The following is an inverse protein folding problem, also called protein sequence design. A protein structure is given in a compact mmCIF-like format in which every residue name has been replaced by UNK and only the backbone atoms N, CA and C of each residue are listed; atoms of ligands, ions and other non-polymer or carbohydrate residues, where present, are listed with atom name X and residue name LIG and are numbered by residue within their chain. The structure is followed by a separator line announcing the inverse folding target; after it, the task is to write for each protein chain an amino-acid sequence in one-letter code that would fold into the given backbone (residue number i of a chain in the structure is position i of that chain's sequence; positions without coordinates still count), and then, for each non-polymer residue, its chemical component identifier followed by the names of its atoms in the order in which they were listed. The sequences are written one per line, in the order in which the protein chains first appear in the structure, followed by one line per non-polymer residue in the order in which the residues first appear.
data_IF_005641923621
#
_entry.id   IF_005641923621
#
_cell.length_a   1.000
_cell.length_b   1.000
_cell.length_c   1.000
_cell.angle_alpha   90.00
_cell.angle_beta   90.00
_cell.angle_gamma   90.00
#
_symmetry.space_group_name_H-M   'P 1'
#
loop_
_entity.id
_entity.type
_entity.pdbx_description
1 polymer ?
#
# COMPACT_ATOMS: atom_id res chain seq x y z
N UNK A 1 4.11 -3.70 -3.57
CA UNK A 1 4.25 -3.26 -4.95
C UNK A 1 3.24 -3.52 -5.65
N UNK A 2 2.38 -2.23 -6.19
CA UNK A 2 0.91 -2.13 -6.28
C UNK A 2 0.93 -3.29 -7.78
N UNK A 3 1.87 -2.82 -8.98
CA UNK A 3 1.81 -3.65 -9.86
C UNK A 3 2.08 -4.88 -10.13
N UNK A 4 2.31 -5.72 -9.12
CA UNK A 4 2.11 -7.21 -8.79
C UNK A 4 0.95 -7.49 -8.09
N UNK A 5 0.34 -6.79 -7.66
CA UNK A 5 -0.99 -7.23 -7.03
C UNK A 5 -1.96 -6.56 -7.44
N UNK A 6 -2.31 -5.61 -8.09
CA UNK A 6 -3.50 -5.30 -8.55
C UNK A 6 -3.76 -6.34 -9.65
N UNK A 7 -5.00 -6.39 -10.07
CA UNK A 7 -6.04 -6.99 -11.20
C UNK A 7 -5.34 -6.25 -12.49
N UNK A 8 -4.81 -7.25 -13.09
CA UNK A 8 -4.64 -7.19 -14.83
C UNK A 8 -5.46 -5.88 -15.16
N UNK A 9 -6.18 -5.43 -15.11
CA UNK A 9 -7.15 -4.03 -15.51
C UNK A 9 -6.60 -3.46 -14.89
N UNK A 10 -6.17 -3.07 -13.68
CA UNK A 10 -5.52 -1.60 -13.04
C UNK A 10 -3.74 -1.44 -13.54
N UNK A 11 -3.49 -2.55 -14.00
CA UNK A 11 -1.64 -2.56 -14.58
C UNK A 11 -1.92 -1.49 -16.00
N UNK A 12 -1.29 -0.54 -16.48
CA UNK A 12 -1.45 0.21 -17.90
C UNK A 12 -0.35 -0.72 -18.33
N UNK A 13 -0.53 -0.06 -20.28
CA UNK A 13 -0.36 -0.94 -21.03
C UNK A 13 1.60 -0.89 -20.83
N UNK A 14 2.11 -0.22 -20.01
CA UNK A 14 3.51 0.19 -19.29
C UNK A 14 3.63 -0.91 -18.27
N UNK A 15 3.18 -1.66 -17.86
CA UNK A 15 3.26 -2.20 -16.20
C UNK A 15 2.97 -1.19 -15.06
N UNK A 16 2.77 -0.42 -15.39
CA UNK A 16 3.08 0.94 -14.20
C UNK A 16 1.23 1.13 -13.83
N UNK A 17 0.82 0.98 -12.56
CA UNK A 17 -0.58 1.60 -11.74
C UNK A 17 -0.14 2.82 -11.41
N UNK A 18 -0.93 3.45 -12.04
CA UNK A 18 -1.03 5.40 -12.16
C UNK A 18 -2.08 5.64 -11.37
N UNK A 19 -3.49 4.81 -10.82
CA UNK A 19 -4.60 5.45 -9.75
C UNK A 19 -3.78 5.25 -8.71
N UNK A 20 -4.56 6.40 -8.10
CA UNK A 20 -4.37 6.58 -6.37
C UNK A 20 -5.00 5.27 -5.54
N UNK A 21 -6.28 5.10 -6.53
CA UNK A 21 -7.53 4.32 -5.95
C UNK A 21 -7.14 3.19 -5.86
N UNK A 22 -6.58 2.73 -6.66
CA UNK A 22 -5.97 1.68 -7.08
C UNK A 22 -4.70 0.82 -6.25
N UNK A 23 -3.57 1.93 -5.69
CA UNK A 23 -2.38 1.91 -4.70
C UNK A 23 -3.39 2.01 -3.45
N UNK A 24 -4.13 2.72 -2.83
CA UNK A 24 -4.69 2.32 -1.54
C UNK A 24 -5.94 1.44 -1.30
N UNK A 25 -6.50 0.53 -2.41
CA UNK A 25 -7.21 -0.55 -2.56
C UNK A 25 -6.04 -1.82 -2.02
N UNK A 26 -4.65 -1.64 -2.59
CA UNK A 26 -3.90 -2.79 -2.99
C UNK A 26 -3.16 -2.77 -1.40
N UNK A 27 -3.06 -1.65 -0.67
CA UNK A 27 -2.81 -1.31 0.68
C UNK A 27 -3.55 -1.38 1.66
N UNK A 28 -4.64 -1.58 1.29
CA UNK A 28 -5.92 -1.94 2.35
C UNK A 28 -5.82 -3.37 2.38
N UNK A 29 -5.82 -4.04 1.28
CA UNK A 29 -6.03 -5.47 1.17
C UNK A 29 -4.85 -6.30 1.89
N UNK A 30 -3.81 -5.35 1.62
CA UNK A 30 -2.14 -6.36 1.72
C UNK A 30 -2.40 -5.83 3.07
N UNK A 31 -2.70 -4.77 4.08
CA UNK A 31 -2.80 -4.87 5.35
C UNK A 31 -3.22 -5.25 6.06
N UNK A 32 -4.78 -5.67 5.38
CA UNK A 32 -5.66 -5.86 6.13
C UNK A 32 -5.41 -8.06 6.33
N UNK A 33 -4.60 -8.47 5.27
CA UNK A 33 -4.55 -9.51 5.29
C UNK A 33 -3.31 -9.90 5.91
N UNK A 34 -2.26 -9.01 6.12
CA UNK A 34 -1.32 -9.42 7.39
C UNK A 34 -1.94 -9.20 8.45
N UNK A 35 -2.99 -8.95 9.54
CA UNK A 35 -3.57 -8.49 10.03
C UNK A 35 -4.28 -9.65 10.31
N UNK A 36 -5.32 -10.30 9.70
CA UNK A 36 -5.44 -11.99 10.06
C UNK A 36 -4.39 -13.21 9.57
N UNK A 37 -3.24 -12.81 9.63
CA UNK A 37 -2.22 -13.47 9.57
C UNK A 37 -1.41 -13.78 10.22
N UNK A 38 -1.91 -12.66 11.33
CA UNK A 38 -1.22 -12.36 12.63
C UNK A 38 -0.16 -11.57 13.00
N UNK A 39 0.03 -10.53 12.06
CA UNK A 39 0.53 -9.82 12.04
C UNK A 39 0.24 -8.43 12.70
N UNK A 40 0.88 -7.79 13.42
CA UNK A 40 0.58 -6.00 14.05
C UNK A 40 1.20 -5.15 13.22
N UNK A 41 0.78 -4.86 12.64
CA UNK A 41 1.23 -3.52 11.78
C UNK A 41 2.04 -2.68 13.02
N UNK A 42 2.81 -1.96 12.63
CA UNK A 42 3.79 -1.04 12.83
C UNK A 42 4.16 0.52 12.51
N UNK A 43 3.98 0.00 11.03
CA UNK A 43 4.26 1.18 10.09
C UNK A 43 3.87 0.93 8.81
N UNK A 44 3.55 1.76 8.33
CA UNK A 44 3.57 2.24 6.79
C UNK A 44 3.96 3.11 6.01
N UNK A 45 5.08 3.43 5.24
CA UNK A 45 5.35 4.55 4.21
C UNK A 45 5.56 3.69 2.81
N UNK A 46 5.92 5.33 1.55
CA UNK A 46 5.85 4.91 0.25
C UNK A 46 7.73 4.80 0.64
N UNK A 47 7.72 3.98 -0.57
CA UNK A 47 9.49 4.09 -0.66
C UNK A 47 9.77 5.18 -1.52
N UNK A 48 10.96 5.96 -0.55
CA UNK A 48 11.77 6.80 -1.23
C UNK A 48 12.23 7.13 -2.90
N UNK A 49 12.42 6.08 -3.95
CA UNK A 49 12.37 6.08 -4.83
C UNK A 49 11.46 5.01 -5.27
N UNK A 50 10.83 5.19 -6.85
CA UNK A 50 9.95 4.31 -7.54
C UNK A 50 10.94 3.15 -7.81
N UNK A 51 9.90 1.92 -8.47
CA UNK A 51 10.20 0.49 -8.56
C UNK A 51 10.50 0.78 -10.49
N UNK A 52 10.49 -0.53 -10.66
CA UNK A 52 10.47 -0.40 -12.34
C UNK A 52 9.20 0.05 -13.01
N UNK A 53 9.35 0.89 -14.07
CA UNK A 53 8.87 1.90 -15.06
C UNK A 53 8.74 3.22 -14.15
N UNK A 54 8.87 3.21 -13.14
CA UNK A 54 8.19 4.64 -12.41
C UNK A 54 7.45 4.47 -11.29
N UNK A 55 6.71 2.46 -11.26
CA UNK A 55 6.04 2.74 -10.24
C UNK A 55 5.72 2.79 -8.45
N UNK A 56 5.18 3.54 -7.83
CA UNK A 56 4.87 3.85 -6.22
C UNK A 56 4.94 2.40 -5.63
N UNK A 57 6.21 2.30 -4.85
CA UNK A 57 6.08 1.48 -3.82
C UNK A 57 5.72 1.62 -2.76
N UNK A 58 5.47 0.85 -2.17
CA UNK A 58 4.91 1.19 -0.13
C UNK A 58 6.11 0.23 0.51
N UNK A 59 6.11 1.04 1.80
CA UNK A 59 7.03 -0.56 2.70
C UNK A 59 5.87 -0.40 3.87
N UNK A 60 5.89 -1.44 4.63
CA UNK A 60 5.00 -1.85 5.37
C UNK A 60 5.80 -2.48 6.58
N UNK A 61 6.34 -2.52 7.91
CA UNK A 61 7.16 -2.69 9.21
C UNK A 61 5.94 -3.65 9.77
N UNK A 62 5.59 -4.64 10.36
CA UNK A 62 5.08 -5.36 10.81
C UNK A 62 5.67 -6.31 11.93
N UNK A 63 5.21 -6.37 13.10
CA UNK A 63 5.65 -7.40 13.90
C UNK A 63 4.88 -8.93 14.18
N UNK A 64 4.99 -9.99 14.14
CA UNK A 64 4.34 -11.07 14.74
C UNK A 64 3.89 -10.91 16.06
N UNK A 65 2.55 -11.43 16.23
CA UNK A 65 0.97 -11.28 17.55
C UNK A 65 1.01 -12.78 17.21
N UNK A 66 0.97 -13.26 18.14
CA UNK A 66 0.45 -14.53 18.56
C UNK A 66 -1.54 -14.44 18.60
N UNK A 67 -1.74 -13.33 18.85
CA UNK A 67 -3.34 -12.67 18.91
C UNK A 67 -3.40 -12.03 17.64
N UNK A 68 -4.76 -12.23 16.84
CA UNK A 68 -4.96 -11.59 16.32
C UNK A 68 -6.13 -10.39 17.04
N UNK A 69 -5.62 -9.05 17.09
CA UNK A 69 -6.29 -8.02 17.86
C UNK A 69 -7.48 -7.45 17.03
N UNK A 70 -8.24 -7.80 17.20
CA UNK A 70 -9.64 -6.73 16.63
C UNK A 70 -9.77 -5.86 17.19
N UNK A 71 -9.55 -5.15 16.27
CA UNK A 71 -9.80 -3.28 16.25
C UNK A 71 -8.68 -2.41 15.71
N UNK A 72 -7.62 -3.10 14.61
CA UNK A 72 -6.61 -2.26 14.05
C UNK A 72 -7.67 -1.61 12.74
N UNK A 73 -8.33 -2.23 12.58
CA UNK A 73 -8.60 -1.51 10.70
C UNK A 73 -8.97 -0.59 10.92
N UNK A 74 -9.90 0.30 11.11
CA UNK A 74 -10.29 1.40 11.38
C UNK A 74 -9.24 2.63 11.34
N UNK A 75 -8.23 2.23 11.94
CA UNK A 75 -7.31 3.50 11.80
C UNK A 75 -6.27 3.40 10.87
N UNK A 76 -5.84 2.08 10.40
CA UNK A 76 -5.40 1.77 9.01
C UNK A 76 -5.90 2.78 8.18
N UNK A 77 -7.15 2.41 7.62
CA UNK A 77 -7.99 3.33 6.53
C UNK A 77 -7.52 4.61 6.34
N UNK A 78 -7.87 5.92 7.43
CA UNK A 78 -7.12 7.02 7.48
C UNK A 78 -5.74 7.33 6.96
N UNK A 79 -4.79 6.48 7.81
CA UNK A 79 -3.64 6.52 6.84
C UNK A 79 -3.19 6.35 5.86
N UNK A 80 -3.66 5.22 5.25
CA UNK A 80 -3.28 4.82 3.50
C UNK A 80 -3.86 6.18 2.67
N UNK A 81 -4.71 6.38 3.25
CA UNK A 81 -5.25 7.31 2.10
C UNK A 81 -4.00 8.62 2.10
N UNK A 82 -3.85 9.33 2.94
CA UNK A 82 -3.13 10.57 3.22
C UNK A 82 -1.50 10.27 3.12
N UNK A 83 -0.96 8.91 3.24
CA UNK A 83 -0.06 7.96 2.55
C UNK A 83 0.06 8.29 1.19
N UNK A 84 -1.12 7.64 0.39
CA UNK A 84 -1.17 7.50 -0.85
C UNK A 84 -0.84 8.64 -1.82
N UNK A 85 -1.65 10.01 -1.04
CA UNK A 85 -1.71 10.83 -1.64
C UNK A 85 -0.19 11.82 -1.56
N UNK A 86 0.28 11.57 -0.43
CA UNK A 86 1.79 12.33 -0.08
C UNK A 86 3.01 11.41 -1.48
N UNK A 87 2.59 10.34 -1.41
CA UNK A 87 3.55 9.81 -2.20
C UNK A 87 3.48 10.11 -3.62
N UNK A 88 2.12 10.55 -4.45
CA UNK A 88 1.50 11.13 -5.27
C UNK A 88 2.37 12.61 -5.50
N UNK A 89 2.12 12.61 -4.59
CA UNK A 89 2.43 14.66 -4.86
C UNK A 89 4.09 14.61 -4.84
N UNK A 90 4.88 13.49 -4.39
CA UNK A 90 6.17 13.17 -4.09
C UNK A 90 6.87 13.18 -5.37
N UNK A 91 5.82 12.30 -6.31
CA UNK A 91 6.70 11.53 -7.70
C UNK A 91 5.71 11.82 -8.57
N UNK A 92 5.34 13.17 -8.51
CA UNK A 92 4.54 14.11 -9.21
C UNK A 92 5.63 14.67 -10.41
N UNK A 93 5.14 14.14 -11.55
CA UNK A 93 6.52 15.08 -12.48
C UNK A 93 5.88 16.33 -12.93
N UNK A 94 6.67 17.58 -12.09
CA UNK A 94 6.95 18.84 -12.92
C UNK A 94 6.92 18.86 -14.08
#
# INVERSE_FOLDING_TARGET
KPQFEAGRENVGKSGVVRDPAVHEEVLMRILGFAGQSGFTLRGVTYSPITGGEGNIEFLAYWERSDAAEPGAQSAVSADTKSLVAEAHRTFAKT
#
